data_IF_962414187027
#
_entry.id   IF_962414187027
#
_cell.length_a   1.000
_cell.length_b   1.000
_cell.length_c   1.000
_cell.angle_alpha   90.00
_cell.angle_beta   90.00
_cell.angle_gamma   90.00
#
_symmetry.space_group_name_H-M   'P 1'
#
loop_
_entity.id
_entity.type
_entity.pdbx_description
1 polymer ?
#
# COMPACT_ATOMS: atom_id res chain seq x y z
N UNK A 1 51.15 -11.75 25.72
CA UNK A 1 50.18 -12.47 24.56
C UNK A 1 48.87 -11.96 24.51
N UNK A 2 47.91 -12.37 25.84
CA UNK A 2 46.96 -12.04 26.18
C UNK A 2 46.72 -10.65 25.91
N UNK A 3 47.73 -9.49 26.07
CA UNK A 3 47.70 -7.93 26.57
C UNK A 3 47.37 -7.53 24.76
N UNK A 4 48.28 -8.45 23.81
CA UNK A 4 48.13 -7.61 22.28
C UNK A 4 47.00 -8.55 21.96
N UNK A 5 46.21 -9.35 21.89
CA UNK A 5 44.66 -9.52 21.95
C UNK A 5 43.71 -8.34 22.19
N UNK A 6 43.92 -8.04 23.47
CA UNK A 6 43.00 -6.61 24.02
C UNK A 6 43.21 -5.61 23.22
N UNK A 7 44.45 -5.25 23.22
CA UNK A 7 44.86 -3.55 22.44
C UNK A 7 44.30 -3.71 21.00
N UNK A 8 44.33 -5.08 20.27
CA UNK A 8 43.99 -5.33 19.17
C UNK A 8 42.50 -5.09 18.67
N UNK A 9 41.98 -5.61 20.25
CA UNK A 9 40.12 -5.79 20.20
C UNK A 9 39.70 -4.42 19.97
N UNK A 10 40.89 -3.45 21.05
CA UNK A 10 40.25 -2.30 21.35
C UNK A 10 40.33 -1.29 19.89
N UNK A 11 41.47 -1.32 19.60
CA UNK A 11 41.91 -1.00 18.80
C UNK A 11 40.86 -0.85 17.36
N UNK A 12 40.13 -1.79 17.36
CA UNK A 12 39.85 -2.50 16.08
C UNK A 12 37.82 -2.30 16.74
N UNK A 13 37.71 -1.73 17.45
CA UNK A 13 36.14 -1.98 18.33
C UNK A 13 35.26 -2.11 17.69
N UNK A 14 35.17 -0.86 16.47
CA UNK A 14 34.12 -0.57 15.90
C UNK A 14 33.87 -1.93 14.89
N UNK A 15 35.49 -2.55 14.36
CA UNK A 15 35.25 -4.10 13.11
C UNK A 15 34.87 -5.39 14.43
N UNK A 16 34.58 -5.45 15.19
CA UNK A 16 34.11 -6.64 16.17
C UNK A 16 33.07 -6.49 16.57
N UNK A 17 32.75 -5.18 17.61
CA UNK A 17 31.04 -4.88 17.89
C UNK A 17 30.30 -4.80 17.24
N UNK A 18 30.22 -4.61 15.54
CA UNK A 18 29.61 -4.60 15.10
C UNK A 18 28.73 -5.96 14.55
N UNK A 19 29.64 -6.56 13.88
CA UNK A 19 29.52 -7.82 13.75
C UNK A 19 28.90 -9.07 14.82
N UNK A 20 29.51 -9.10 16.10
CA UNK A 20 28.65 -9.26 17.37
C UNK A 20 27.38 -9.02 18.06
N UNK A 21 27.01 -7.82 17.39
CA UNK A 21 25.55 -6.85 17.72
C UNK A 21 24.91 -7.30 16.76
N UNK A 22 25.23 -7.31 15.54
CA UNK A 22 24.52 -8.18 14.29
C UNK A 22 23.81 -9.75 14.73
N UNK A 23 25.13 -10.45 14.53
CA UNK A 23 24.44 -11.87 14.90
C UNK A 23 23.89 -12.00 16.63
N UNK A 24 23.98 -11.07 17.83
CA UNK A 24 23.19 -11.09 18.78
C UNK A 24 21.93 -10.92 18.57
N UNK A 25 21.62 -9.75 17.69
CA UNK A 25 20.65 -9.55 17.19
C UNK A 25 19.75 -10.22 16.34
N UNK A 26 20.04 -10.84 15.76
CA UNK A 26 19.45 -11.72 14.29
C UNK A 26 19.11 -13.12 14.84
N UNK A 27 20.16 -13.10 16.01
CA UNK A 27 19.81 -14.68 16.90
C UNK A 27 18.25 -14.14 18.08
N UNK A 28 18.78 -13.25 18.41
CA UNK A 28 17.41 -12.33 19.48
C UNK A 28 15.88 -12.46 18.70
N UNK A 29 15.99 -11.88 17.20
CA UNK A 29 15.16 -11.94 16.71
C UNK A 29 14.59 -13.25 16.30
N UNK A 30 14.82 -14.10 16.34
CA UNK A 30 14.84 -15.47 15.48
C UNK A 30 13.92 -16.03 16.91
N UNK A 31 15.09 -15.57 18.06
CA UNK A 31 14.30 -16.19 19.56
C UNK A 31 12.89 -15.49 20.16
N UNK A 32 12.98 -14.09 20.01
CA UNK A 32 11.60 -13.53 19.53
C UNK A 32 10.63 -14.06 19.01
N UNK A 33 10.74 -14.27 17.91
CA UNK A 33 9.58 -14.89 16.68
C UNK A 33 9.31 -15.94 17.39
N UNK A 34 10.36 -17.16 18.35
CA UNK A 34 9.95 -18.33 18.56
C UNK A 34 9.11 -18.28 19.66
N UNK A 35 9.44 -17.17 20.68
CA UNK A 35 8.50 -17.28 21.89
C UNK A 35 6.98 -16.22 21.87
N UNK A 36 7.23 -15.60 21.22
CA UNK A 36 6.29 -14.70 20.33
C UNK A 36 4.84 -15.36 19.58
N UNK A 37 5.69 -16.86 19.19
CA UNK A 37 4.52 -17.35 18.52
C UNK A 37 4.52 -17.11 17.38
N UNK A 38 3.70 -17.39 16.20
CA UNK A 38 3.42 -16.96 15.44
C UNK A 38 2.23 -15.52 15.23
N UNK A 39 3.16 -14.41 14.53
CA UNK A 39 2.54 -13.37 14.74
C UNK A 39 1.10 -13.58 13.83
N UNK A 40 0.22 -13.07 14.44
CA UNK A 40 -1.17 -12.48 13.47
C UNK A 40 -1.35 -13.00 11.96
N UNK A 41 -1.34 -13.36 10.95
CA UNK A 41 -0.94 -13.25 9.82
C UNK A 41 -1.22 -11.77 9.93
N UNK A 42 -0.59 -10.91 8.85
CA UNK A 42 -0.67 -9.70 8.69
C UNK A 42 -2.48 -9.62 8.02
N UNK A 43 -3.31 -9.23 8.67
CA UNK A 43 -4.89 -9.15 8.64
C UNK A 43 -4.67 -8.82 7.52
N UNK A 44 -5.24 -9.91 6.26
CA UNK A 44 -5.19 -9.15 4.87
C UNK A 44 -5.95 -7.99 4.42
N UNK A 45 -6.38 -7.48 5.73
CA UNK A 45 -7.14 -5.87 6.00
C UNK A 45 -5.89 -5.43 5.86
N UNK A 46 -5.30 -4.85 6.92
CA UNK A 46 -3.88 -4.05 6.99
C UNK A 46 -3.02 -4.37 5.80
N UNK A 47 -2.96 -5.49 5.09
CA UNK A 47 -1.80 -5.67 3.51
C UNK A 47 -2.08 -4.88 1.89
N UNK A 48 -3.99 -4.74 2.47
CA UNK A 48 -4.28 -3.93 1.40
C UNK A 48 -4.10 -2.73 1.44
N UNK A 49 -3.63 -1.84 0.26
CA UNK A 49 -3.69 -0.14 0.02
C UNK A 49 -4.97 0.47 0.60
N UNK A 50 -5.05 1.39 0.65
CA UNK A 50 -5.97 2.08 0.67
C UNK A 50 -6.53 2.45 -0.85
N UNK A 51 -6.56 2.47 -1.82
CA UNK A 51 -6.53 2.33 -3.10
C UNK A 51 -7.15 1.15 -3.48
N UNK A 52 -6.61 -0.10 -3.26
CA UNK A 52 -7.21 -1.40 -2.97
C UNK A 52 -8.30 -1.93 -2.39
N UNK A 53 -8.69 -0.71 -0.74
CA UNK A 53 -10.09 -0.76 -0.35
C UNK A 53 -10.64 0.00 -1.46
N UNK A 54 -10.58 1.00 -1.64
CA UNK A 54 -11.34 2.14 -2.40
C UNK A 54 -11.92 1.39 -3.98
N UNK A 55 -11.60 0.27 -4.21
CA UNK A 55 -11.53 -0.39 -5.40
C UNK A 55 -12.23 -1.59 -5.28
N UNK A 56 -12.28 -2.36 -4.26
CA UNK A 56 -12.81 -3.29 -3.89
C UNK A 56 -14.31 -2.65 -3.08
N UNK A 57 -14.42 -1.54 -2.65
CA UNK A 57 -16.10 -0.62 -1.54
C UNK A 57 -16.46 -0.80 -3.64
N UNK A 58 -15.93 -0.55 -4.32
CA UNK A 58 -16.35 0.33 -5.93
C UNK A 58 -17.12 -1.04 -6.72
N UNK A 59 -16.04 -2.22 -6.63
CA UNK A 59 -16.60 -3.62 -7.05
C UNK A 59 -17.92 -3.66 -5.92
N UNK A 60 -17.52 -3.72 -4.99
CA UNK A 60 -19.04 -4.29 -4.19
C UNK A 60 -20.66 -3.43 -4.63
N UNK A 61 -20.09 -2.75 -4.53
CA UNK A 61 -21.33 -1.16 -5.11
C UNK A 61 -21.54 -1.30 -6.81
N UNK A 62 -20.99 -1.78 -7.76
CA UNK A 62 -21.44 -2.69 -9.01
C UNK A 62 -22.01 -3.85 -9.14
N UNK A 63 -21.16 -4.89 -8.28
CA UNK A 63 -21.62 -6.39 -8.07
C UNK A 63 -23.51 -7.01 -8.09
N UNK A 64 -23.71 -5.45 -7.50
CA UNK A 64 -25.25 -5.82 -7.73
C UNK A 64 -26.43 -4.62 -8.40
N UNK A 65 -25.62 -4.31 -9.68
CA UNK A 65 -25.72 -2.92 -10.48
C UNK A 65 -26.00 -3.35 -11.98
N UNK A 66 -27.32 -3.31 -12.60
CA UNK A 66 -27.32 -3.42 -13.76
C UNK A 66 -26.19 -2.44 -14.67
N UNK A 67 -25.02 -2.95 -15.17
CA UNK A 67 -24.43 -2.03 -15.46
C UNK A 67 -24.69 -1.37 -17.44
N UNK A 68 -25.31 -2.34 -17.73
CA UNK A 68 -26.16 -2.07 -19.36
C UNK A 68 -27.25 -1.13 -19.26
N UNK A 69 -27.86 -0.95 -18.07
CA UNK A 69 -29.25 -0.12 -18.02
C UNK A 69 -28.24 1.29 -17.68
N UNK A 70 -28.02 2.01 -18.90
CA UNK A 70 -27.55 3.84 -18.99
C UNK A 70 -28.79 4.42 -19.51
N UNK A 71 -28.88 5.30 -18.87
CA UNK A 71 -30.01 6.41 -19.56
C UNK A 71 -29.25 6.60 -20.75
N UNK A 72 -30.26 6.23 -21.74
CA UNK A 72 -30.03 7.43 -23.17
C UNK A 72 -28.80 8.58 -23.55
N UNK A 73 -28.27 8.85 -23.93
CA UNK A 73 -27.70 10.24 -23.81
C UNK A 73 -28.15 11.06 -24.61
N UNK A 74 -29.95 10.48 -25.40
CA UNK A 74 -30.33 11.34 -25.89
C UNK A 74 -31.21 12.36 -25.21
N UNK A 75 -31.74 11.60 -24.08
CA UNK A 75 -32.89 11.73 -23.00
C UNK A 75 -31.81 13.09 -22.23
N UNK A 76 -30.85 12.63 -22.02
CA UNK A 76 -29.49 13.72 -20.92
C UNK A 76 -29.68 15.07 -21.97
N UNK A 77 -29.66 15.12 -23.39
CA UNK A 77 -29.18 16.14 -24.36
C UNK A 77 -30.77 17.31 -24.02
N UNK A 78 -32.24 16.29 -23.71
CA UNK A 78 -33.40 16.88 -24.08
C UNK A 78 -33.60 17.96 -22.37
N UNK A 79 -32.72 17.34 -21.76
CA UNK A 79 -32.58 18.07 -19.77
C UNK A 79 -32.14 18.83 -19.65
N UNK A 80 -30.72 18.80 -20.74
CA UNK A 80 -29.48 19.46 -20.33
C UNK A 80 -29.46 20.79 -20.87
N UNK A 81 -29.54 22.27 -19.88
CA UNK A 81 -29.84 23.37 -20.29
C UNK A 81 -28.74 23.40 -21.42
N UNK A 82 -29.28 24.30 -22.55
CA UNK A 82 -28.13 24.64 -24.12
C UNK A 82 -27.10 25.14 -23.48
N UNK A 83 -26.06 24.40 -23.70
CA UNK A 83 -24.85 25.07 -23.13
C UNK A 83 -24.67 26.44 -23.71
N UNK A 84 -24.27 27.50 -23.56
CA UNK A 84 -24.00 29.36 -24.10
C UNK A 84 -23.10 29.06 -24.99
N UNK A 85 -22.18 28.07 -25.67
CA UNK A 85 -21.42 27.99 -26.57
C UNK A 85 -22.13 27.78 -27.50
N UNK A 86 -23.53 27.07 -27.76
CA UNK A 86 -24.73 26.75 -28.85
C UNK A 86 -25.38 28.04 -29.20
N UNK A 87 -25.33 29.20 -28.28
CA UNK A 87 -26.13 30.61 -29.53
C UNK A 87 -25.78 30.94 -30.23
N UNK A 88 -24.33 30.80 -31.03
CA UNK A 88 -23.40 31.07 -32.17
C UNK A 88 -23.68 30.55 -33.41
N UNK A 89 -24.19 28.71 -32.91
CA UNK A 89 -24.42 27.75 -34.26
C UNK A 89 -25.04 27.87 -34.85
N UNK A 90 -24.92 28.20 -36.35
CA UNK A 90 -26.40 28.44 -36.99
C UNK A 90 -27.06 26.88 -36.86
N UNK A 91 -28.45 27.10 -36.40
CA UNK A 91 -29.61 25.57 -36.83
C UNK A 91 -29.15 25.12 -38.28
N UNK A 92 -28.36 23.75 -38.59
CA UNK A 92 -28.86 23.69 -40.15
C UNK A 92 -30.45 22.73 -40.00
N UNK A 93 -30.76 23.62 -41.43
CA UNK A 93 -32.54 23.00 -41.93
C UNK A 93 -32.09 21.51 -42.12
#
# INVERSE_FOLDING_TARGET
MWSVLWSAVRTHAPYVTFPVAFVVGAVGYHLERLIRGPSPPPAEEEEKSISERREDRKLQEIAGKDLTEVVSLKDKLEFAPRAVLNRNRPEKS
#
